data_IF_562751329527
#
_entry.id   IF_562751329527
#
_cell.length_a   1.000
_cell.length_b   1.000
_cell.length_c   1.000
_cell.angle_alpha   90.00
_cell.angle_beta   90.00
_cell.angle_gamma   90.00
#
_symmetry.space_group_name_H-M   'P 1'
#
loop_
_entity.id
_entity.type
_entity.pdbx_description
1 polymer ?
#
# COMPACT_ATOMS: atom_id res chain seq x y z
N UNK A 1 23.42 -12.29 55.94
CA UNK A 1 23.83 -11.80 54.98
C UNK A 1 22.92 -12.04 53.80
N UNK A 2 22.38 -12.96 53.14
CA UNK A 2 21.62 -13.23 51.81
C UNK A 2 20.47 -12.44 51.70
N UNK A 3 19.81 -11.95 52.92
CA UNK A 3 18.62 -11.19 52.74
C UNK A 3 19.03 -9.89 52.75
N UNK A 4 19.94 -9.16 53.68
CA UNK A 4 19.97 -7.93 53.26
C UNK A 4 20.82 -7.23 51.73
N UNK A 5 21.63 -7.92 51.19
CA UNK A 5 21.88 -8.19 49.71
C UNK A 5 20.54 -7.85 48.78
N UNK A 6 19.45 -8.56 48.98
CA UNK A 6 18.33 -8.94 48.36
C UNK A 6 17.54 -7.56 48.66
N UNK A 7 17.36 -6.97 49.91
CA UNK A 7 17.09 -5.35 50.38
C UNK A 7 17.77 -4.53 49.31
N UNK A 8 18.81 -4.26 49.98
CA UNK A 8 19.61 -3.68 49.14
C UNK A 8 19.52 -3.54 47.51
N UNK A 9 19.61 -4.74 46.96
CA UNK A 9 19.18 -4.95 45.29
C UNK A 9 17.84 -4.25 45.30
N UNK A 10 16.88 -4.38 45.97
CA UNK A 10 15.39 -3.62 46.10
C UNK A 10 15.37 -2.13 46.05
N UNK A 11 15.84 -2.23 46.91
CA UNK A 11 16.18 -0.51 47.11
C UNK A 11 17.04 0.48 46.44
N UNK A 12 17.84 -0.13 45.49
CA UNK A 12 18.29 0.37 44.08
C UNK A 12 17.56 0.58 43.30
N UNK A 13 17.25 -0.71 43.00
CA UNK A 13 16.24 -1.01 41.89
C UNK A 13 14.96 0.21 41.77
N UNK A 14 14.38 0.43 42.86
CA UNK A 14 13.48 1.71 43.74
C UNK A 14 13.84 2.76 43.45
N UNK A 15 14.98 3.30 43.69
CA UNK A 15 15.64 4.51 43.15
C UNK A 15 15.65 4.82 41.73
N UNK A 16 16.08 3.88 41.42
CA UNK A 16 16.07 3.56 39.57
C UNK A 16 15.17 4.09 38.99
N UNK A 17 14.04 3.24 39.47
CA UNK A 17 12.96 3.41 38.89
C UNK A 17 12.04 5.24 39.01
N UNK A 18 11.94 5.39 40.45
CA UNK A 18 11.82 6.62 40.71
C UNK A 18 12.33 7.41 40.16
N UNK A 19 13.42 7.61 40.08
CA UNK A 19 14.36 8.43 39.22
C UNK A 19 13.93 8.64 37.67
N UNK A 20 13.73 7.51 37.10
CA UNK A 20 13.66 7.41 35.76
C UNK A 20 11.80 7.81 35.73
N UNK A 21 11.08 7.64 36.20
CA UNK A 21 9.27 7.83 36.44
C UNK A 21 9.73 9.38 36.20
N UNK A 22 10.37 10.31 37.16
CA UNK A 22 10.64 11.49 37.60
C UNK A 22 11.32 12.19 36.30
N UNK A 23 12.28 11.40 35.60
CA UNK A 23 12.74 11.84 34.11
C UNK A 23 11.16 11.77 33.05
N UNK A 24 10.68 10.71 32.98
CA UNK A 24 9.32 10.63 32.18
C UNK A 24 8.64 11.87 32.43
N UNK A 25 8.36 12.15 33.83
CA UNK A 25 7.79 13.49 33.73
C UNK A 25 8.17 14.72 33.46
N UNK A 26 9.32 14.51 33.74
CA UNK A 26 9.90 16.45 33.24
C UNK A 26 9.90 16.15 31.36
N UNK A 27 10.04 15.66 30.69
CA UNK A 27 10.33 14.86 29.18
C UNK A 27 8.76 15.25 28.74
N UNK A 28 7.52 14.60 29.62
CA UNK A 28 6.49 14.71 28.87
C UNK A 28 6.28 16.25 29.28
N UNK A 29 6.36 17.00 30.46
CA UNK A 29 6.35 18.33 30.75
C UNK A 29 6.89 19.27 30.00
N UNK A 30 8.00 19.60 29.30
CA UNK A 30 8.91 19.88 28.30
C UNK A 30 8.06 19.60 26.90
N UNK A 31 7.61 18.41 26.98
CA UNK A 31 6.96 17.86 25.36
C UNK A 31 5.86 18.53 25.02
N UNK A 32 5.10 18.92 26.30
CA UNK A 32 3.69 19.66 26.23
C UNK A 32 3.78 21.04 25.72
N UNK A 33 4.89 21.94 25.75
CA UNK A 33 5.21 22.91 25.55
C UNK A 33 5.75 23.76 24.05
N UNK A 34 6.30 22.22 23.44
CA UNK A 34 7.09 22.21 21.81
C UNK A 34 5.32 22.09 20.83
N UNK A 35 6.20 22.79 19.77
CA UNK A 35 5.34 22.40 18.13
C UNK A 35 4.97 21.53 18.18
N UNK A 36 4.50 20.56 16.85
CA UNK A 36 4.05 19.63 16.34
C UNK A 36 5.37 19.17 15.59
N UNK A 37 6.42 20.00 15.06
CA UNK A 37 7.65 19.90 13.98
C UNK A 37 8.54 19.72 14.93
N UNK A 38 8.69 20.59 16.23
CA UNK A 38 9.94 20.19 17.40
C UNK A 38 9.32 18.19 18.02
N UNK A 39 8.19 18.28 17.88
CA UNK A 39 7.72 16.95 18.77
C UNK A 39 8.36 15.94 17.71
N UNK A 40 7.80 15.52 16.28
CA UNK A 40 8.15 15.26 14.89
C UNK A 40 9.62 14.64 14.88
N UNK A 41 10.55 15.98 15.60
CA UNK A 41 11.80 15.65 15.10
C UNK A 41 12.56 14.82 16.29
N UNK A 42 12.35 15.17 17.46
CA UNK A 42 12.61 14.55 18.52
C UNK A 42 11.83 13.31 18.79
N UNK A 43 10.44 13.18 18.28
CA UNK A 43 10.11 11.62 18.37
C UNK A 43 10.70 10.43 17.04
N UNK A 44 11.68 11.20 16.23
CA UNK A 44 12.32 10.30 14.76
C UNK A 44 13.51 10.36 15.38
N UNK A 45 14.43 10.89 16.26
CA UNK A 45 15.47 11.09 16.79
C UNK A 45 15.54 9.55 17.76
N UNK A 46 15.11 10.00 18.98
CA UNK A 46 14.23 8.60 19.71
C UNK A 46 13.88 7.02 19.25
N UNK A 47 13.29 7.01 17.88
CA UNK A 47 12.95 6.07 17.28
C UNK A 47 13.83 5.54 16.27
N UNK A 48 14.67 6.35 15.82
CA UNK A 48 15.87 5.68 14.93
C UNK A 48 17.08 5.12 16.13
N UNK A 49 16.95 5.76 16.94
CA UNK A 49 18.05 4.81 18.17
C UNK A 49 17.24 3.64 18.27
N UNK A 50 15.99 3.89 18.99
CA UNK A 50 15.46 2.07 19.55
C UNK A 50 15.84 1.68 18.20
N UNK A 51 15.61 2.07 16.71
CA UNK A 51 15.42 1.05 15.92
C UNK A 51 17.01 0.33 15.71
N UNK A 52 17.90 1.21 16.23
CA UNK A 52 19.44 0.94 16.43
C UNK A 52 19.92 -0.07 17.07
N UNK A 53 19.32 -0.64 18.64
CA UNK A 53 19.08 -1.01 19.03
C UNK A 53 18.26 -2.61 18.84
N UNK A 54 17.23 -2.13 18.31
CA UNK A 54 16.07 -3.30 17.63
C UNK A 54 16.98 -4.31 16.77
N UNK A 55 17.66 -3.60 15.98
CA UNK A 55 18.74 -4.22 14.98
C UNK A 55 19.79 -5.51 15.07
N UNK A 56 20.25 -4.88 16.81
CA UNK A 56 21.41 -5.78 17.28
C UNK A 56 21.07 -6.66 18.41
N UNK A 57 19.59 -6.40 18.07
CA UNK A 57 18.77 -7.72 19.07
C UNK A 57 18.68 -7.05 20.72
N UNK A 58 19.11 -6.36 20.77
CA UNK A 58 18.50 -5.69 22.31
C UNK A 58 17.24 -4.78 22.68
N UNK A 59 16.30 -5.76 22.85
CA UNK A 59 15.45 -5.30 23.01
C UNK A 59 14.73 -4.65 23.80
N UNK A 60 15.19 -4.30 24.95
CA UNK A 60 15.31 -3.73 26.33
C UNK A 60 15.56 -2.56 26.03
N UNK A 61 17.04 -2.03 25.73
CA UNK A 61 17.31 -1.21 25.58
C UNK A 61 16.33 -0.24 24.26
N UNK A 62 15.94 -0.77 22.99
CA UNK A 62 14.78 0.03 22.59
C UNK A 62 13.82 -0.27 22.89
N UNK A 63 13.18 -0.88 23.83
CA UNK A 63 11.71 -0.79 24.13
C UNK A 63 11.69 0.74 24.69
N UNK A 64 12.93 0.92 25.71
CA UNK A 64 13.24 1.81 26.35
C UNK A 64 13.09 3.10 25.89
N UNK A 65 13.99 3.20 24.55
CA UNK A 65 14.14 4.77 23.50
C UNK A 65 12.54 5.37 22.75
N UNK A 66 11.78 3.46 22.72
CA UNK A 66 10.41 3.99 22.71
C UNK A 66 9.76 4.12 23.47
N UNK A 67 9.84 3.55 24.16
CA UNK A 67 8.96 4.41 25.20
C UNK A 67 9.57 5.64 25.86
N UNK A 68 10.38 6.76 25.93
CA UNK A 68 10.55 8.01 25.88
C UNK A 68 10.05 8.60 24.80
N UNK A 69 10.23 8.18 22.88
CA UNK A 69 9.70 8.88 22.22
C UNK A 69 7.83 8.84 22.38
N UNK A 70 7.10 7.82 23.15
CA UNK A 70 6.05 8.42 23.51
C UNK A 70 5.54 9.39 24.28
N UNK A 71 6.54 9.98 24.89
CA UNK A 71 6.59 11.90 25.44
C UNK A 71 5.88 12.44 24.36
N UNK A 72 6.72 12.37 23.15
CA UNK A 72 6.60 13.08 21.73
C UNK A 72 5.35 13.12 21.03
N UNK A 73 4.99 11.62 20.73
CA UNK A 73 4.00 10.37 19.69
C UNK A 73 3.86 8.96 20.40
N UNK A 74 2.22 8.99 20.82
CA UNK A 74 1.97 8.35 20.99
C UNK A 74 1.92 6.77 20.01
N UNK A 75 1.94 6.99 18.93
CA UNK A 75 3.34 5.80 17.79
C UNK A 75 4.17 5.11 18.21
N UNK A 76 4.56 5.61 19.37
CA UNK A 76 5.95 4.43 19.92
C UNK A 76 5.44 3.52 20.89
N UNK A 77 4.10 3.69 20.93
CA UNK A 77 3.81 2.07 22.21
C UNK A 77 3.59 1.14 20.75
N UNK A 78 3.15 1.96 19.56
CA UNK A 78 2.52 0.51 18.62
C UNK A 78 4.12 -0.05 18.50
N UNK A 79 5.35 0.73 17.78
CA UNK A 79 6.62 0.54 17.55
C UNK A 79 7.13 -0.60 18.54
N UNK A 80 6.62 -0.28 19.73
CA UNK A 80 7.38 -1.34 21.04
C UNK A 80 6.41 -2.64 21.00
N UNK A 81 5.24 -2.24 20.53
CA UNK A 81 3.79 -4.10 20.72
C UNK A 81 4.58 -4.56 19.25
N UNK A 82 4.63 -3.61 18.11
CA UNK A 82 5.20 -4.41 17.04
C UNK A 82 6.47 -5.14 17.02
N UNK A 83 7.67 -4.63 17.51
CA UNK A 83 9.20 -5.38 18.11
C UNK A 83 8.66 -6.38 18.56
N UNK A 84 8.03 -6.32 20.14
CA UNK A 84 7.56 -7.24 20.75
C UNK A 84 6.96 -8.83 19.61
N UNK A 85 5.88 -8.55 19.06
CA UNK A 85 5.32 -9.69 17.85
C UNK A 85 6.37 -10.22 17.29
N UNK A 86 6.98 -9.30 16.29
CA UNK A 86 8.03 -10.09 15.70
C UNK A 86 9.56 -10.58 15.89
N UNK A 87 9.79 -10.20 17.22
CA UNK A 87 11.49 -10.20 17.69
C UNK A 87 11.50 -11.05 18.72
N UNK A 88 10.58 -11.13 19.58
CA UNK A 88 10.39 -11.23 21.06
C UNK A 88 9.78 -12.25 21.57
N UNK A 89 8.54 -12.10 21.17
CA UNK A 89 7.34 -13.04 21.79
C UNK A 89 6.02 -12.61 21.46
N UNK A 90 5.31 -13.45 20.37
CA UNK A 90 4.03 -12.88 19.49
C UNK A 90 2.87 -12.63 20.70
N UNK A 91 2.60 -13.72 21.81
CA UNK A 91 1.48 -13.53 22.68
C UNK A 91 1.75 -12.23 23.33
N UNK A 92 3.23 -11.69 23.57
CA UNK A 92 3.61 -10.38 24.47
C UNK A 92 3.06 -9.25 23.54
N UNK A 93 3.31 -9.06 22.07
CA UNK A 93 2.98 -8.41 21.14
C UNK A 93 1.88 -8.13 21.63
N UNK A 94 0.86 -9.05 20.70
CA UNK A 94 -0.42 -8.69 21.18
C UNK A 94 -1.11 -7.87 22.27
N UNK A 95 -0.65 -8.50 23.15
CA UNK A 95 -1.15 -7.71 24.86
C UNK A 95 -0.43 -6.61 24.86
N UNK A 96 0.70 -6.21 24.39
CA UNK A 96 1.48 -4.51 24.54
C UNK A 96 0.30 -3.98 23.27
N UNK A 97 -0.33 -4.56 21.96
CA UNK A 97 -0.61 -4.16 21.16
C UNK A 97 -2.35 -3.59 21.55
N UNK A 98 -2.95 -4.11 22.75
CA UNK A 98 -4.44 -4.45 23.17
C UNK A 98 -4.01 -3.07 24.06
N UNK A 99 -2.79 -2.81 24.75
CA UNK A 99 -2.68 -2.20 25.85
C UNK A 99 -2.35 -0.57 25.31
N UNK A 100 -1.36 -0.51 24.22
CA UNK A 100 -1.41 0.46 23.13
C UNK A 100 -2.80 1.36 22.67
N UNK A 101 -4.06 0.48 21.79
CA UNK A 101 -5.23 0.75 21.60
C UNK A 101 -5.79 1.14 22.86
N UNK A 102 -6.53 0.40 24.19
CA UNK A 102 -7.25 0.42 25.09
C UNK A 102 -6.58 1.86 26.40
N UNK A 103 -5.39 1.82 26.19
CA UNK A 103 -4.85 2.86 27.60
C UNK A 103 -4.44 4.18 26.38
N UNK A 104 -3.66 4.12 25.46
CA UNK A 104 -3.13 5.17 24.78
C UNK A 104 -3.97 5.32 23.57
N UNK A 105 -5.16 4.90 23.11
CA UNK A 105 -5.81 5.06 21.62
C UNK A 105 -5.17 5.64 20.79
N UNK A 106 -4.36 4.42 20.10
CA UNK A 106 -3.04 4.18 19.22
C UNK A 106 -4.08 3.43 18.33
N UNK A 107 -4.51 3.90 17.32
CA UNK A 107 -5.36 3.43 16.47
C UNK A 107 -4.90 2.45 15.81
N UNK A 108 -3.76 2.28 14.96
CA UNK A 108 -2.96 1.91 14.25
C UNK A 108 -2.74 0.72 14.75
N UNK A 109 -3.34 0.53 16.21
CA UNK A 109 -2.88 -0.95 17.20
C UNK A 109 -4.21 -1.87 17.37
N UNK A 110 -5.53 -0.71 16.94
CA UNK A 110 -6.36 -1.83 16.64
C UNK A 110 -6.69 -1.89 15.41
N UNK A 111 -5.91 -1.38 14.48
CA UNK A 111 -6.50 -2.08 12.86
C UNK A 111 -5.52 -2.61 12.84
N UNK A 112 -4.22 -3.47 13.41
CA UNK A 112 -3.08 -4.50 13.04
C UNK A 112 -3.71 -5.47 14.24
N UNK A 113 -4.62 -5.31 14.94
CA UNK A 113 -5.31 -6.49 16.14
C UNK A 113 -6.55 -7.11 14.93
N UNK A 114 -7.14 -6.20 14.36
CA UNK A 114 -8.06 -6.32 13.16
C UNK A 114 -7.42 -7.31 12.18
N UNK A 115 -6.34 -7.00 11.48
CA UNK A 115 -5.68 -8.01 10.50
C UNK A 115 -5.23 -9.34 10.88
N UNK A 116 -4.49 -8.96 12.08
CA UNK A 116 -4.27 -10.42 12.80
C UNK A 116 -5.53 -11.15 13.05
N UNK A 117 -6.60 -11.02 13.29
CA UNK A 117 -7.35 -11.51 13.44
C UNK A 117 -8.09 -12.12 12.78
N UNK A 118 -8.48 -11.23 11.45
CA UNK A 118 -8.33 -11.49 9.75
C UNK A 118 -7.81 -12.87 9.87
N UNK A 119 -6.47 -12.70 9.58
CA UNK A 119 -5.15 -13.90 8.89
C UNK A 119 -5.66 -14.87 9.98
N UNK A 120 -6.18 -15.20 10.99
CA UNK A 120 -6.37 -15.99 11.76
C UNK A 120 -8.10 -16.36 11.58
N UNK A 121 -8.60 -16.69 10.57
CA UNK A 121 -10.07 -16.71 10.07
C UNK A 121 -11.22 -16.49 11.75
N UNK A 122 -10.38 -15.40 12.49
CA UNK A 122 -11.27 -15.14 13.88
C UNK A 122 -12.03 -13.83 12.92
N UNK A 123 -13.21 -13.96 12.32
CA UNK A 123 -13.93 -12.71 11.71
C UNK A 123 -14.77 -12.29 13.03
N UNK A 124 -14.96 -12.43 13.77
CA UNK A 124 -16.04 -11.89 14.86
C UNK A 124 -14.55 -10.98 16.19
N UNK A 125 -13.39 -11.70 15.81
CA UNK A 125 -12.33 -10.86 17.03
C UNK A 125 -11.95 -9.20 15.78
N UNK A 126 -11.78 -9.72 14.09
CA UNK A 126 -11.53 -8.84 13.43
C UNK A 126 -12.36 -7.82 13.03
N UNK A 127 -13.98 -7.72 13.15
CA UNK A 127 -14.70 -6.93 13.08
C UNK A 127 -14.85 -5.88 14.44
N UNK A 128 -14.81 -6.58 15.66
CA UNK A 128 -14.40 -6.21 16.69
C UNK A 128 -13.13 -4.86 16.97
N UNK A 129 -12.11 -5.55 16.34
CA UNK A 129 -11.29 -4.60 16.15
C UNK A 129 -10.91 -3.56 15.04
N UNK A 130 -11.46 -3.85 13.93
CA UNK A 130 -11.77 -3.26 13.16
C UNK A 130 -12.22 -1.89 13.25
N UNK A 131 -14.08 -2.39 13.71
CA UNK A 131 -14.88 -1.31 14.44
C UNK A 131 -14.65 -0.02 15.15
N UNK A 132 -13.64 -1.09 15.89
CA UNK A 132 -12.84 0.51 17.28
C UNK A 132 -11.99 1.53 16.41
N UNK A 133 -11.04 1.05 15.39
CA UNK A 133 -10.03 1.60 14.75
C UNK A 133 -11.45 2.42 13.56
N UNK A 134 -11.93 2.01 12.99
CA UNK A 134 -12.97 2.54 12.31
C UNK A 134 -13.80 3.50 12.78
N UNK A 135 -14.07 3.81 13.88
CA UNK A 135 -15.10 4.38 14.58
C UNK A 135 -14.23 6.14 15.07
N UNK A 136 -12.66 5.76 15.18
CA UNK A 136 -11.62 6.26 15.64
C UNK A 136 -11.36 7.08 14.22
N UNK A 137 -11.55 7.35 12.88
CA UNK A 137 -11.52 7.55 11.76
C UNK A 137 -10.39 6.76 11.01
N UNK A 138 -10.05 5.88 11.16
CA UNK A 138 -8.74 4.69 10.36
C UNK A 138 -9.59 4.54 8.94
N UNK A 139 -9.35 5.07 8.00
CA UNK A 139 -9.82 4.63 6.46
C UNK A 139 -8.97 3.57 6.24
N UNK A 140 -8.62 3.07 6.26
CA UNK A 140 -8.38 1.62 6.28
C UNK A 140 -9.24 0.26 7.02
N UNK A 141 -8.93 0.64 7.97
CA UNK A 141 -10.51 -0.08 8.85
C UNK A 141 -11.75 0.20 8.81
N UNK A 142 -11.76 0.88 8.42
CA UNK A 142 -13.50 1.71 7.57
C UNK A 142 -13.29 0.57 6.37
N UNK A 143 -12.59 0.62 5.81
CA UNK A 143 -12.58 -0.19 4.23
C UNK A 143 -12.93 -1.75 4.42
N UNK A 144 -11.75 -2.38 5.28
CA UNK A 144 -11.70 -3.59 5.94
C UNK A 144 -13.10 -4.19 6.59
N UNK A 145 -13.70 -3.17 7.06
CA UNK A 145 -15.11 -3.38 7.86
C UNK A 145 -16.11 -3.46 6.78
N UNK A 146 -15.95 -2.40 5.92
CA UNK A 146 -17.18 -2.50 4.79
C UNK A 146 -17.21 -3.67 4.42
N UNK A 147 -15.77 -4.27 3.83
CA UNK A 147 -15.45 -5.98 3.37
C UNK A 147 -15.83 -6.49 3.59
N UNK A 148 -16.30 -6.79 5.58
CA UNK A 148 -16.65 -8.24 6.06
C UNK A 148 -18.10 -8.02 6.62
N UNK A 149 -18.51 -6.77 6.13
CA UNK A 149 -20.04 -6.67 6.18
C UNK A 149 -20.66 -7.08 4.74
N UNK A 150 -19.63 -6.49 3.70
CA UNK A 150 -20.14 -7.25 2.08
C UNK A 150 -20.18 -8.83 2.09
N UNK A 151 -19.15 -9.36 2.85
CA UNK A 151 -19.20 -11.20 3.02
C UNK A 151 -20.34 -11.50 4.11
N UNK A 152 -20.67 -10.72 4.56
CA UNK A 152 -21.96 -11.12 5.49
C UNK A 152 -23.34 -11.07 4.82
N UNK A 153 -23.47 -10.09 3.33
CA UNK A 153 -24.53 -9.71 2.54
C UNK A 153 -25.03 -8.40 3.38
N UNK A 154 -24.33 -8.02 4.50
CA UNK A 154 -24.91 -6.46 4.72
C UNK A 154 -24.54 -5.45 3.98
N UNK A 155 -25.66 -5.29 3.02
CA UNK A 155 -25.19 -4.40 1.59
C UNK A 155 -25.00 -2.98 2.39
N UNK A 156 -26.02 -2.70 2.99
CA UNK A 156 -25.87 -1.62 3.25
C UNK A 156 -25.01 -0.67 4.46
N UNK A 157 -24.83 -1.85 5.42
CA UNK A 157 -23.59 -1.58 6.17
C UNK A 157 -22.22 -1.00 5.39
N UNK A 158 -22.20 -2.30 4.77
CA UNK A 158 -20.93 -1.99 3.74
C UNK A 158 -20.91 -0.63 2.95
N UNK A 159 -21.74 -0.62 2.41
CA UNK A 159 -21.42 1.05 1.84
C UNK A 159 -21.80 1.86 2.50
N UNK A 160 -22.31 2.10 3.50
CA UNK A 160 -21.83 3.27 5.02
C UNK A 160 -20.43 3.47 5.19
N UNK A 161 -19.89 2.02 5.46
CA UNK A 161 -18.55 1.68 5.79
C UNK A 161 -17.65 2.48 4.33
N UNK A 162 -17.64 1.77 3.65
CA UNK A 162 -17.05 2.44 2.08
C UNK A 162 -17.27 3.67 1.80
N UNK A 163 -18.17 4.45 2.39
CA UNK A 163 -18.16 5.96 2.15
C UNK A 163 -17.68 6.76 2.60
N UNK A 164 -17.42 6.10 4.59
CA UNK A 164 -16.97 7.00 5.06
C UNK A 164 -15.36 6.93 4.80
N UNK A 165 -14.76 5.60 4.28
CA UNK A 165 -13.47 5.35 4.24
C UNK A 165 -13.07 6.22 2.81
N UNK A 166 -13.76 6.31 1.78
CA UNK A 166 -13.68 7.35 0.32
C UNK A 166 -13.67 8.60 1.18
N UNK A 167 -14.55 9.08 1.82
CA UNK A 167 -14.62 10.44 2.93
C UNK A 167 -13.27 10.89 3.07
N UNK A 168 -12.70 9.92 3.91
CA UNK A 168 -11.18 9.63 4.51
C UNK A 168 -10.06 9.52 3.70
N UNK A 169 -10.43 9.57 2.43
CA UNK A 169 -9.31 9.70 0.98
C UNK A 169 -8.82 8.20 0.73
N UNK A 170 -9.50 6.52 1.43
CA UNK A 170 -8.91 5.54 1.08
C UNK A 170 -9.14 5.39 -0.33
N UNK A 171 -7.96 5.09 -0.88
CA UNK A 171 -8.81 5.26 -2.81
C UNK A 171 -9.00 3.89 -2.91
N UNK A 172 -9.26 2.31 -2.26
CA UNK A 172 -10.22 0.98 -2.60
C UNK A 172 -11.46 1.29 -2.23
N UNK A 173 -11.75 2.31 -1.21
CA UNK A 173 -13.17 2.38 -0.98
C UNK A 173 -13.90 3.76 -2.04
N UNK A 174 -12.72 4.64 -2.72
CA UNK A 174 -12.89 5.39 -3.53
C UNK A 174 -13.51 5.25 -4.80
N UNK A 175 -12.66 4.23 -5.32
CA UNK A 175 -12.82 3.12 -6.84
C UNK A 175 -14.73 2.31 -6.14
N UNK A 176 -14.42 1.22 -4.86
CA UNK A 176 -15.75 1.12 -4.48
C UNK A 176 -17.14 1.38 -4.90
N UNK A 177 -16.84 3.14 -4.24
CA UNK A 177 -18.21 3.59 -4.25
C UNK A 177 -18.48 3.86 -5.46
N UNK A 178 -17.46 4.26 -6.37
CA UNK A 178 -17.60 5.07 -7.34
C UNK A 178 -18.33 3.50 -8.06
N UNK A 179 -18.04 2.33 -7.89
CA UNK A 179 -18.61 0.86 -8.47
C UNK A 179 -20.08 0.73 -7.99
N UNK A 180 -20.12 1.30 -6.90
CA UNK A 180 -21.84 1.08 -6.18
C UNK A 180 -22.90 1.85 -6.43
N UNK A 181 -22.58 3.30 -7.12
CA UNK A 181 -23.00 3.80 -7.58
C UNK A 181 -23.18 4.09 -9.23
N UNK A 182 -22.04 3.69 -9.69
CA UNK A 182 -22.57 2.92 -11.59
C UNK A 182 -23.16 1.89 -11.32
N UNK A 183 -23.24 0.72 -10.41
CA UNK A 183 -24.43 -0.32 -10.82
C UNK A 183 -25.79 -0.14 -10.01
N UNK A 184 -25.84 1.49 -9.74
CA UNK A 184 -27.31 1.92 -9.16
C UNK A 184 -27.68 2.96 -10.33
N UNK A 185 -26.82 2.93 -11.10
CA UNK A 185 -26.92 3.87 -11.97
C UNK A 185 -26.94 5.45 -12.00
N UNK A 186 -26.06 5.54 -10.61
CA UNK A 186 -25.92 7.36 -10.41
C UNK A 186 -24.90 8.31 -10.77
N UNK A 187 -25.05 8.01 -12.51
CA UNK A 187 -23.98 9.15 -13.08
C UNK A 187 -23.05 9.93 -12.80
N UNK A 188 -24.17 11.18 -11.80
CA UNK A 188 -23.74 12.11 -11.24
C UNK A 188 -22.64 11.93 -10.36
N UNK A 189 -23.10 10.89 -8.95
CA UNK A 189 -21.78 10.74 -8.18
C UNK A 189 -21.04 10.00 -8.71
N UNK A 190 -20.98 9.05 -9.57
CA UNK A 190 -20.20 8.15 -10.36
C UNK A 190 -18.68 9.27 -11.06
N UNK A 191 -19.09 10.95 -11.55
CA UNK A 191 -18.28 11.60 -12.21
C UNK A 191 -17.80 12.27 -11.09
N UNK A 192 -18.44 12.56 -10.10
CA UNK A 192 -18.00 13.28 -8.72
C UNK A 192 -17.14 12.77 -7.55
N UNK A 193 -17.05 11.84 -7.73
CA UNK A 193 -16.14 10.77 -6.50
C UNK A 193 -15.24 10.00 -7.78
N UNK A 194 -15.08 9.98 -9.46
CA UNK A 194 -13.93 9.73 -10.37
C UNK A 194 -12.71 11.01 -10.36
N UNK A 195 -13.75 11.99 -9.96
CA UNK A 195 -12.99 13.64 -10.54
C UNK A 195 -11.88 13.54 -8.27
N UNK A 196 -12.98 13.08 -7.76
CA UNK A 196 -12.04 13.60 -6.41
C UNK A 196 -10.73 11.81 -6.41
N UNK A 197 -11.04 10.91 -6.95
CA UNK A 197 -10.02 9.83 -7.14
C UNK A 197 -8.85 10.06 -7.80
N UNK A 198 -9.00 10.87 -9.16
CA UNK A 198 -8.00 11.51 -9.59
C UNK A 198 -7.37 13.12 -9.37
N UNK A 199 -8.47 13.19 -8.74
CA UNK A 199 -7.93 14.77 -8.08
C UNK A 199 -7.27 15.14 -7.11
N UNK A 200 -7.04 13.91 -6.13
CA UNK A 200 -6.63 13.94 -4.55
C UNK A 200 -5.60 13.82 -5.08
N UNK A 201 -4.40 14.99 -4.16
CA UNK A 201 -2.96 15.14 -4.09
C UNK A 201 -2.43 14.15 -3.54
N UNK A 202 -1.27 12.88 -3.87
CA UNK A 202 -0.71 12.50 -2.92
C UNK A 202 -1.94 11.43 -2.63
N UNK A 203 -2.88 11.20 -3.19
CA UNK A 203 -3.23 9.73 -2.83
C UNK A 203 -2.86 8.66 -3.05
N UNK A 204 -2.77 7.90 -1.66
CA UNK A 204 -2.06 6.73 -2.10
C UNK A 204 -2.72 6.14 -2.28
N UNK A 205 -2.47 4.18 -2.67
CA UNK A 205 -2.67 3.77 -3.41
C UNK A 205 -3.52 3.18 -4.95
N UNK A 206 -3.87 4.17 -5.38
CA UNK A 206 -4.07 3.99 -6.93
C UNK A 206 -3.29 2.88 -7.35
N UNK A 207 -4.24 1.92 -8.22
CA UNK A 207 -4.15 1.26 -9.43
C UNK A 207 -4.05 1.26 -10.77
N UNK A 208 -3.11 1.01 -11.81
CA UNK A 208 -3.66 1.43 -13.17
C UNK A 208 -5.05 0.21 -13.53
N UNK A 209 -5.10 -0.70 -12.72
CA UNK A 209 -6.84 -1.54 -12.88
C UNK A 209 -7.64 -0.66 -12.42
N UNK A 210 -7.41 -0.13 -11.44
CA UNK A 210 -8.77 0.51 -11.08
C UNK A 210 -9.14 2.16 -12.05
N UNK A 211 -8.06 2.79 -12.24
CA UNK A 211 -8.31 3.86 -13.72
C UNK A 211 -8.71 2.98 -14.52
N UNK A 212 -8.01 2.23 -14.91
CA UNK A 212 -8.91 1.60 -16.17
C UNK A 212 -10.01 0.86 -16.30
N UNK A 213 -10.60 0.39 -14.68
CA UNK A 213 -12.05 0.16 -14.75
C UNK A 213 -12.81 1.25 -14.63
N UNK A 214 -12.26 2.32 -14.18
CA UNK A 214 -12.95 3.66 -13.76
C UNK A 214 -13.11 4.22 -15.14
N UNK A 215 -12.66 3.80 -16.15
CA UNK A 215 -13.02 4.66 -17.45
C UNK A 215 -13.77 4.10 -18.52
N UNK A 216 -14.18 2.61 -18.70
CA UNK A 216 -14.88 1.93 -19.09
C UNK A 216 -16.60 1.86 -18.21
N UNK A 217 -16.37 1.71 -16.69
CA UNK A 217 -17.43 2.14 -16.11
C UNK A 217 -17.91 3.60 -16.33
N UNK A 218 -17.15 4.59 -17.35
CA UNK A 218 -17.54 6.14 -17.68
C UNK A 218 -17.50 6.38 -18.87
N UNK A 219 -17.17 5.83 -19.68
CA UNK A 219 -17.15 5.70 -21.28
C UNK A 219 -18.11 5.19 -21.86
N UNK A 220 -18.26 4.54 -22.90
CA UNK A 220 -19.39 4.48 -24.31
C UNK A 220 -20.07 3.46 -23.34
N UNK A 221 -21.38 3.38 -24.49
CA UNK A 221 -22.31 2.07 -24.18
C UNK A 221 -21.50 1.00 -24.38
N UNK A 222 -20.43 0.84 -25.06
CA UNK A 222 -19.98 -0.64 -25.08
C UNK A 222 -19.19 -0.96 -24.22
N UNK A 223 -18.35 -0.07 -23.48
CA UNK A 223 -17.56 0.35 -22.74
C UNK A 223 -18.26 -0.29 -21.08
N UNK A 224 -19.48 -0.04 -21.28
CA UNK A 224 -20.19 -0.29 -19.92
C UNK A 224 -20.39 -1.56 -20.32
N UNK A 225 -21.36 -1.99 -21.68
CA UNK A 225 -21.14 -3.67 -22.20
C UNK A 225 -20.19 -4.86 -21.83
N UNK A 226 -18.94 -3.97 -22.18
CA UNK A 226 -17.67 -4.72 -21.83
C UNK A 226 -17.29 -4.90 -20.31
N UNK A 227 -17.57 -4.00 -19.28
CA UNK A 227 -17.20 -3.84 -18.00
C UNK A 227 -18.04 -4.70 -17.56
N UNK A 228 -19.74 -5.27 -17.79
CA UNK A 228 -20.66 -5.95 -16.96
C UNK A 228 -19.84 -7.26 -17.38
N UNK A 229 -19.52 -7.73 -18.74
CA UNK A 229 -19.28 -9.00 -19.04
C UNK A 229 -17.75 -9.37 -18.66
N UNK A 230 -17.04 -8.93 -18.55
CA UNK A 230 -15.73 -9.06 -17.59
C UNK A 230 -16.53 -9.63 -15.72
N UNK A 231 -17.21 -9.09 -15.36
CA UNK A 231 -17.84 -8.67 -14.16
C UNK A 231 -18.38 -10.28 -14.21
N UNK A 232 -19.28 -10.44 -15.16
CA UNK A 232 -19.77 -11.75 -14.80
C UNK A 232 -18.94 -12.68 -14.83
N UNK A 233 -17.90 -12.85 -16.24
CA UNK A 233 -16.63 -13.64 -16.03
C UNK A 233 -16.23 -13.84 -15.02
N UNK A 234 -15.94 -13.09 -13.86
CA UNK A 234 -14.91 -13.06 -12.72
C UNK A 234 -15.84 -13.34 -11.47
N UNK A 235 -17.51 -13.18 -11.51
CA UNK A 235 -17.97 -13.68 -10.73
C UNK A 235 -18.46 -15.62 -10.94
N UNK A 236 -18.46 -15.71 -12.27
CA UNK A 236 -18.20 -17.10 -12.66
C UNK A 236 -16.92 -17.93 -12.11
N UNK A 237 -15.75 -17.51 -12.46
CA UNK A 237 -14.57 -18.09 -11.83
C UNK A 237 -14.58 -17.78 -10.33
N UNK A 238 -15.18 -17.17 -9.38
CA UNK A 238 -15.13 -17.31 -7.82
C UNK A 238 -16.33 -18.21 -7.73
N UNK A 239 -17.17 -18.70 -8.47
CA UNK A 239 -18.33 -20.20 -8.04
C UNK A 239 -17.28 -20.91 -9.08
N UNK A 240 -16.09 -21.31 -9.22
CA UNK A 240 -15.21 -22.12 -10.34
C UNK A 240 -16.17 -22.83 -11.66
N UNK A 241 -17.02 -21.60 -12.42
CA UNK A 241 -17.58 -21.95 -13.26
C UNK A 241 -16.67 -21.63 -14.56
N UNK A 242 -15.97 -22.02 -15.20
CA UNK A 242 -14.81 -21.52 -15.78
C UNK A 242 -15.16 -21.51 -17.46
N UNK A 243 -16.46 -22.33 -17.39
CA UNK A 243 -16.47 -22.42 -19.01
C UNK A 243 -18.15 -21.49 -19.40
N UNK A 244 -18.52 -21.36 -18.32
CA UNK A 244 -19.24 -19.96 -18.47
C UNK A 244 -18.65 -18.99 -18.12
N UNK A 245 -17.36 -18.39 -17.51
CA UNK A 245 -16.79 -17.36 -17.59
C UNK A 245 -15.92 -17.15 -18.78
N UNK A 246 -14.98 -18.67 -19.64
CA UNK A 246 -14.83 -18.24 -20.93
C UNK A 246 -15.60 -17.33 -21.83
N UNK A 247 -17.11 -18.16 -21.53
CA UNK A 247 -18.36 -17.82 -22.44
C UNK A 247 -18.54 -15.87 -22.50
N UNK A 248 -18.24 -15.83 -21.71
CA UNK A 248 -18.11 -14.21 -20.75
C UNK A 248 -17.59 -13.31 -21.66
N UNK A 249 -15.74 -13.90 -21.44
CA UNK A 249 -14.92 -13.54 -22.29
C UNK A 249 -15.00 -13.16 -23.68
N UNK A 250 -15.21 -14.48 -24.39
CA UNK A 250 -15.77 -14.23 -25.69
C UNK A 250 -16.66 -13.55 -26.36
N UNK A 251 -17.62 -12.83 -25.16
CA UNK A 251 -18.93 -12.52 -25.62
C UNK A 251 -18.39 -10.60 -25.51
N UNK A 252 -17.52 -10.83 -24.28
CA UNK A 252 -17.04 -9.13 -24.18
C UNK A 252 -16.50 -8.87 -25.22
N UNK A 253 -15.23 -10.10 -26.12
CA UNK A 253 -14.35 -9.40 -27.75
C UNK A 253 -15.18 -8.61 -28.36
N UNK A 254 -16.66 -8.70 -28.45
CA UNK A 254 -17.51 -7.89 -29.06
C UNK A 254 -17.32 -6.29 -28.85
N UNK A 255 -17.65 -6.09 -27.78
CA UNK A 255 -16.69 -4.92 -27.29
C UNK A 255 -16.14 -3.91 -26.98
N UNK A 256 -14.65 -4.79 -26.56
CA UNK A 256 -13.53 -4.38 -26.56
C UNK A 256 -12.57 -5.61 -26.75
N UNK A 257 -11.26 -5.36 -27.56
CA UNK A 257 -10.35 -6.28 -27.58
C UNK A 257 -9.68 -6.48 -26.63
N UNK A 258 -9.92 -5.86 -25.44
CA UNK A 258 -8.84 -5.61 -24.32
C UNK A 258 -9.38 -7.44 -23.93
N UNK A 259 -10.59 -7.75 -24.12
CA UNK A 259 -11.18 -8.89 -23.51
C UNK A 259 -10.41 -10.56 -24.14
N UNK A 260 -9.48 -10.20 -25.09
CA UNK A 260 -8.83 -11.14 -25.86
C UNK A 260 -7.33 -11.34 -24.48
N UNK A 261 -7.12 -10.38 -24.21
CA UNK A 261 -5.91 -9.93 -22.60
C UNK A 261 -6.60 -10.47 -21.45
N UNK A 262 -7.67 -10.20 -21.02
CA UNK A 262 -8.59 -10.85 -19.83
C UNK A 262 -8.33 -12.10 -20.06
N UNK A 263 -9.31 -12.82 -21.31
CA UNK A 263 -9.01 -14.28 -21.48
C UNK A 263 -7.60 -15.34 -21.57
N UNK A 264 -6.44 -14.07 -21.75
CA UNK A 264 -5.43 -15.29 -21.89
C UNK A 264 -4.78 -15.21 -20.51
N UNK A 265 -4.92 -14.25 -19.34
CA UNK A 265 -4.89 -14.25 -18.08
C UNK A 265 -5.75 -15.19 -17.55
N UNK A 266 -6.63 -14.98 -17.70
CA UNK A 266 -7.79 -16.54 -17.46
C UNK A 266 -7.44 -17.90 -17.70
N UNK A 267 -6.94 -18.28 -18.69
CA UNK A 267 -6.34 -19.36 -19.11
C UNK A 267 -5.17 -19.62 -17.83
N UNK A 268 -3.94 -18.23 -17.95
CA UNK A 268 -3.26 -18.88 -17.23
C UNK A 268 -3.28 -19.49 -15.83
N UNK A 269 -4.06 -18.25 -14.84
CA UNK A 269 -4.12 -17.84 -13.53
C UNK A 269 -5.32 -18.91 -13.46
N UNK A 270 -6.22 -18.87 -13.87
CA UNK A 270 -7.56 -19.44 -13.48
C UNK A 270 -8.14 -21.26 -13.65
N UNK A 271 -7.99 -21.18 -14.87
CA UNK A 271 -7.91 -22.50 -15.36
C UNK A 271 -6.86 -23.26 -15.10
N UNK A 272 -5.42 -22.30 -15.26
CA UNK A 272 -3.95 -23.40 -15.42
C UNK A 272 -3.56 -23.77 -16.59
N UNK A 273 -4.06 -23.31 -17.22
CA UNK A 273 -3.16 -23.89 -18.76
C UNK A 273 -2.86 -22.67 -19.19
N UNK A 274 -1.53 -22.82 -18.93
CA UNK A 274 -0.08 -21.98 -19.04
C UNK A 274 0.10 -21.83 -20.25
N UNK A 275 0.36 -22.85 -21.08
CA UNK A 275 0.50 -23.46 -22.37
C UNK A 275 -0.63 -22.97 -23.42
N UNK A 276 -2.19 -22.39 -23.15
CA UNK A 276 -2.91 -22.19 -23.84
C UNK A 276 -3.31 -20.50 -23.19
N UNK A 277 -2.88 -20.25 -22.30
CA UNK A 277 -2.98 -18.71 -22.01
C UNK A 277 -1.47 -17.75 -22.06
N UNK A 278 -0.38 -18.35 -22.38
CA UNK A 278 0.55 -17.70 -22.79
C UNK A 278 0.18 -17.64 -24.51
N UNK A 279 -0.07 -18.62 -25.19
CA UNK A 279 -0.45 -18.68 -26.55
C UNK A 279 -1.23 -17.50 -27.05
N UNK A 280 -2.86 -17.50 -26.04
CA UNK A 280 -3.64 -16.51 -26.22
C UNK A 280 -3.37 -15.06 -25.99
N UNK A 281 -2.28 -14.77 -24.72
CA UNK A 281 -1.59 -13.66 -24.50
C UNK A 281 -0.44 -13.31 -25.90
N UNK A 282 -0.19 -14.40 -26.65
CA UNK A 282 1.07 -13.38 -27.87
C UNK A 282 0.01 -13.54 -29.06
N UNK A 283 -1.08 -14.10 -29.25
CA UNK A 283 -2.57 -13.68 -30.05
C UNK A 283 -3.21 -12.27 -29.61
N UNK A 284 -3.26 -11.91 -28.29
CA UNK A 284 -3.88 -10.67 -27.98
C UNK A 284 -2.79 -9.66 -28.21
N UNK A 285 -1.24 -9.95 -28.21
CA UNK A 285 -0.26 -8.91 -28.54
C UNK A 285 -0.51 -8.62 -29.63
N UNK A 286 -0.59 -9.93 -30.80
CA UNK A 286 -0.35 -9.51 -32.37
C UNK A 286 -1.62 -8.77 -33.13
N UNK A 287 -2.60 -8.58 -31.74
CA UNK A 287 -3.71 -8.01 -32.29
C UNK A 287 -3.49 -6.27 -31.23
N UNK A 288 -2.60 -5.88 -31.54
CA UNK A 288 -1.88 -4.97 -31.26
C UNK A 288 -2.79 -4.32 -29.09
N UNK A 289 -2.59 -5.31 -28.35
CA UNK A 289 -2.62 -5.05 -27.12
C UNK A 289 -1.34 -4.85 -26.44
N UNK A 290 -1.26 -4.03 -25.88
CA UNK A 290 0.26 -3.67 -25.77
C UNK A 290 0.83 -4.40 -24.54
N UNK A 291 -0.72 -4.25 -23.54
CA UNK A 291 -1.07 -5.03 -22.27
C UNK A 291 -0.57 -5.89 -22.28
N UNK A 292 -0.70 -6.74 -23.02
CA UNK A 292 -0.63 -8.53 -23.24
C UNK A 292 0.89 -8.80 -22.95
N UNK A 293 1.63 -8.17 -24.19
CA UNK A 293 3.20 -8.25 -24.11
C UNK A 293 3.94 -8.00 -22.61
N UNK A 294 3.35 -6.58 -21.76
CA UNK A 294 3.77 -6.76 -20.18
C UNK A 294 3.24 -7.62 -19.41
N UNK A 295 2.27 -8.35 -19.51
CA UNK A 295 1.82 -9.95 -18.72
C UNK A 295 2.11 -11.16 -19.12
N UNK A 296 3.13 -11.29 -20.51
CA UNK A 296 3.70 -12.12 -21.11
C UNK A 296 5.04 -11.90 -19.97
N UNK A 297 5.78 -10.77 -19.69
CA UNK A 297 6.94 -10.30 -19.16
C UNK A 297 6.86 -10.75 -17.90
N UNK A 298 5.55 -10.62 -16.94
CA UNK A 298 5.61 -10.94 -15.81
C UNK A 298 5.10 -12.89 -15.87
N UNK A 299 4.75 -12.74 -16.75
CA UNK A 299 4.74 -14.70 -16.75
C UNK A 299 6.17 -15.10 -16.79
N UNK A 300 6.73 -14.86 -17.63
CA UNK A 300 8.25 -15.28 -17.90
C UNK A 300 9.39 -14.93 -16.88
N UNK A 301 9.02 -13.77 -16.16
CA UNK A 301 9.16 -13.42 -15.01
C UNK A 301 9.38 -14.58 -13.69
N UNK A 302 7.85 -14.67 -13.48
CA UNK A 302 7.38 -15.99 -12.71
C UNK A 302 8.05 -17.18 -12.62
N UNK A 303 8.37 -17.63 -14.08
CA UNK A 303 8.56 -18.36 -14.63
C UNK A 303 10.40 -18.90 -14.65
N UNK A 304 10.77 -17.43 -13.87
CA UNK A 304 12.36 -17.76 -13.85
C UNK A 304 13.05 -17.64 -15.16
N UNK A 305 12.58 -17.12 -16.07
CA UNK A 305 12.93 -16.95 -17.55
C UNK A 305 13.13 -14.90 -17.68
N UNK A 306 14.52 -14.57 -16.60
CA UNK A 306 14.39 -13.16 -16.99
C UNK A 306 14.90 -12.41 -18.39
N UNK A 307 15.22 -13.40 -19.17
CA UNK A 307 15.89 -12.92 -20.70
C UNK A 307 14.62 -12.65 -21.16
N UNK A 308 13.74 -13.55 -21.45
CA UNK A 308 12.64 -13.63 -21.93
C UNK A 308 11.77 -12.64 -21.74
N UNK A 309 11.62 -12.81 -20.49
CA UNK A 309 10.53 -11.72 -19.38
C UNK A 309 10.96 -10.17 -20.02
N UNK A 310 12.24 -9.82 -20.08
CA UNK A 310 13.32 -8.05 -20.64
C UNK A 310 12.72 -8.01 -21.87
N UNK A 311 13.12 -8.99 -23.30
CA UNK A 311 12.44 -9.05 -23.90
C UNK A 311 10.51 -8.92 -24.34
N UNK A 312 10.10 -9.22 -23.90
CA UNK A 312 8.59 -8.83 -23.32
C UNK A 312 8.63 -7.38 -23.10
N UNK A 313 9.06 -7.12 -21.79
CA UNK A 313 8.85 -5.65 -21.14
C UNK A 313 9.47 -5.06 -22.35
N UNK A 314 10.48 -5.03 -22.87
CA UNK A 314 10.88 -4.71 -23.62
C UNK A 314 10.13 -3.60 -24.87
N UNK A 315 9.53 -4.68 -25.32
CA UNK A 315 8.26 -4.83 -26.49
C UNK A 315 7.33 -3.61 -25.83
N UNK A 316 6.74 -3.95 -24.80
CA UNK A 316 5.63 -2.95 -24.04
C UNK A 316 5.99 -1.84 -23.74
N UNK A 317 7.58 -1.59 -23.64
CA UNK A 317 7.66 -0.53 -23.18
C UNK A 317 7.59 0.73 -24.26
N UNK A 318 8.62 -0.04 -25.74
CA UNK A 318 8.44 0.90 -26.78
C UNK A 318 7.19 1.07 -27.10
N UNK A 319 6.12 0.18 -26.82
CA UNK A 319 4.49 0.09 -27.08
C UNK A 319 4.57 2.02 -26.37
N UNK A 320 4.74 1.81 -25.50
CA UNK A 320 4.65 3.34 -24.70
C UNK A 320 3.88 2.93 -22.93
N UNK A 321 4.06 1.69 -22.39
CA UNK A 321 3.46 0.89 -21.39
C UNK A 321 4.64 1.53 -20.56
N UNK A 322 3.49 2.06 -19.41
CA UNK A 322 4.62 2.83 -18.14
C UNK A 322 5.18 1.55 -17.24
N UNK A 323 4.55 0.79 -16.92
CA UNK A 323 5.14 -0.14 -16.10
C UNK A 323 5.99 -1.68 -16.68
N UNK A 324 6.04 -1.04 -17.71
CA UNK A 324 6.83 -2.02 -19.09
C UNK A 324 8.37 -1.18 -19.02
N UNK A 325 8.16 0.52 -19.24
CA UNK A 325 9.28 1.30 -19.45
C UNK A 325 9.71 0.81 -17.46
N UNK A 326 9.15 0.95 -16.69
CA UNK A 326 9.75 1.03 -15.10
C UNK A 326 10.74 -0.34 -15.21
N UNK A 327 9.85 -1.21 -15.60
CA UNK A 327 10.44 -2.97 -15.73
C UNK A 327 11.84 -2.61 -16.88
N UNK A 328 11.97 -2.04 -17.64
CA UNK A 328 13.03 -1.98 -18.91
C UNK A 328 13.94 -1.11 -17.64
N UNK A 329 13.39 -0.44 -17.58
CA UNK A 329 14.37 1.00 -16.26
C UNK A 329 15.51 0.37 -15.23
N UNK A 330 15.04 -0.46 -14.89
CA UNK A 330 15.48 -1.45 -13.49
C UNK A 330 16.36 -2.15 -13.82
N UNK A 331 15.90 -2.92 -15.22
CA UNK A 331 17.10 -3.64 -16.10
C UNK A 331 18.34 -3.23 -16.65
N UNK A 332 18.21 -1.97 -16.51
CA UNK A 332 19.62 -0.83 -17.69
C UNK A 332 20.07 -0.61 -16.10
N UNK A 333 19.37 -0.28 -15.02
CA UNK A 333 19.99 0.17 -13.80
C UNK A 333 20.79 -0.64 -13.27
N UNK A 334 20.17 -2.10 -13.06
CA UNK A 334 21.13 -3.32 -12.79
C UNK A 334 22.24 -3.39 -13.31
N UNK A 335 22.50 -3.46 -14.81
CA UNK A 335 23.10 -3.10 -15.56
C UNK A 335 24.58 -2.08 -15.64
N UNK A 336 23.99 -1.22 -14.62
CA UNK A 336 24.76 0.02 -14.13
C UNK A 336 25.19 1.13 -15.68
N UNK A 337 24.34 0.65 -16.47
CA UNK A 337 23.49 1.67 -17.79
C UNK A 337 22.63 2.67 -17.49
N UNK A 338 23.00 4.00 -16.59
CA UNK A 338 21.88 4.88 -15.92
C UNK A 338 21.87 5.90 -17.12
N UNK A 339 22.10 6.14 -18.27
CA UNK A 339 21.61 6.71 -19.11
C UNK A 339 20.60 6.17 -19.36
N UNK A 340 20.74 5.09 -19.92
CA UNK A 340 19.47 3.99 -20.66
C UNK A 340 18.30 3.88 -19.50
N UNK A 341 18.72 3.23 -18.39
CA UNK A 341 17.82 3.77 -17.08
C UNK A 341 17.01 4.97 -17.28
N UNK A 342 18.08 6.16 -16.84
CA UNK A 342 17.18 7.97 -16.35
C UNK A 342 16.33 7.73 -17.55
N UNK A 343 16.42 7.41 -18.89
CA UNK A 343 15.72 7.44 -19.89
C UNK A 343 14.23 6.34 -19.79
N UNK A 344 14.46 5.75 -19.67
CA UNK A 344 13.11 5.02 -19.50
C UNK A 344 12.58 5.26 -18.27
N UNK A 345 13.23 5.83 -17.14
CA UNK A 345 12.57 6.00 -16.12
C UNK A 345 11.49 7.63 -16.04
N UNK A 346 12.33 8.25 -17.11
CA UNK A 346 11.48 9.45 -17.15
C UNK A 346 10.39 9.46 -18.32
N UNK A 347 10.14 8.40 -18.90
CA UNK A 347 8.88 8.17 -20.19
C UNK A 347 7.65 7.13 -18.91
N UNK A 348 8.03 6.42 -18.10
CA UNK A 348 7.21 6.04 -17.16
C UNK A 348 6.85 7.20 -16.05
N UNK A 349 7.73 7.69 -14.93
CA UNK A 349 7.37 8.63 -14.58
C UNK A 349 6.45 9.97 -15.02
N UNK A 350 6.66 9.95 -16.48
CA UNK A 350 5.52 11.22 -17.30
C UNK A 350 4.31 10.48 -17.47
N UNK A 351 3.99 9.22 -17.09
CA UNK A 351 2.56 8.73 -17.27
C UNK A 351 2.11 8.86 -15.96
N UNK A 352 2.73 9.60 -14.70
CA UNK A 352 2.32 9.43 -13.25
C UNK A 352 2.77 7.79 -12.58
N UNK A 353 3.64 7.25 -12.93
CA UNK A 353 3.77 5.94 -12.24
C UNK A 353 4.83 6.51 -10.64
N UNK A 354 4.53 6.47 -9.54
CA UNK A 354 5.02 6.83 -8.88
C UNK A 354 6.94 5.97 -8.37
N UNK A 355 6.87 4.88 -8.61
CA UNK A 355 7.66 3.57 -8.49
C UNK A 355 8.76 4.16 -9.71
N UNK A 356 8.47 4.46 -10.50
CA UNK A 356 9.36 5.32 -11.48
C UNK A 356 9.86 6.40 -11.69
N UNK A 357 9.01 7.59 -10.85
CA UNK A 357 9.17 8.73 -10.30
C UNK A 357 10.37 8.60 -9.10
N UNK A 358 9.50 7.61 -8.28
CA UNK A 358 10.68 7.41 -7.24
C UNK A 358 12.31 7.21 -7.24
N UNK A 359 12.03 5.96 -8.29
CA UNK A 359 13.69 5.59 -8.68
C UNK A 359 14.07 6.32 -9.46
N UNK A 360 13.81 7.30 -10.13
CA UNK A 360 14.41 8.74 -10.57
C UNK A 360 15.01 9.71 -10.18
N UNK A 361 13.94 9.76 -8.91
CA UNK A 361 14.63 10.81 -8.16
C UNK A 361 15.82 10.18 -7.25
N UNK A 362 15.98 8.93 -7.06
CA UNK A 362 17.13 8.37 -6.33
C UNK A 362 18.33 8.02 -7.27
N UNK A 363 18.24 8.24 -8.58
CA UNK A 363 18.87 8.02 -9.27
C UNK A 363 19.88 9.99 -9.94
N UNK A 364 18.88 10.68 -9.45
CA UNK A 364 19.30 12.06 -9.67
C UNK A 364 20.27 12.05 -7.85
N UNK A 365 19.73 11.83 -6.86
CA UNK A 365 19.95 12.26 -5.48
C UNK A 365 21.65 11.32 -5.77
N UNK A 366 21.21 10.09 -5.78
CA UNK A 366 22.32 9.30 -5.54
C UNK A 366 23.26 9.19 -6.31
N UNK A 367 23.17 8.81 -7.44
CA UNK A 367 24.01 8.14 -8.56
C UNK A 367 24.30 9.83 -9.25
N UNK A 368 23.63 10.53 -9.10
CA UNK A 368 24.06 11.53 -10.71
C UNK A 368 24.43 13.00 -9.28
N UNK A 369 24.45 13.01 -8.50
CA UNK A 369 24.23 13.95 -7.20
C UNK A 369 23.89 15.38 -7.49
N UNK A 370 22.73 15.16 -8.51
CA UNK A 370 21.90 16.32 -9.10
C UNK A 370 20.57 16.48 -7.95
N UNK A 371 21.22 17.65 -7.57
CA UNK A 371 20.27 17.83 -6.15
C UNK A 371 18.99 18.79 -6.86
N UNK A 372 19.02 19.35 -7.83
CA UNK A 372 17.75 20.30 -8.53
C UNK A 372 16.96 18.97 -9.05
N UNK A 373 17.04 18.17 -9.56
CA UNK A 373 16.10 17.52 -10.59
C UNK A 373 16.09 16.48 -9.27
N UNK A 374 16.78 15.93 -8.91
CA UNK A 374 16.13 14.82 -7.33
C UNK A 374 14.74 15.51 -6.77
N UNK A 375 15.15 17.29 -6.31
CA UNK A 375 14.10 18.04 -5.40
C UNK A 375 12.68 18.36 -6.49
N UNK A 376 12.96 18.35 -7.52
CA UNK A 376 12.03 18.05 -8.78
C UNK A 376 11.15 17.06 -8.66
N UNK A 377 11.44 16.27 -8.61
CA UNK A 377 10.54 14.62 -9.01
C UNK A 377 10.10 14.16 -7.32
N UNK A 378 11.04 14.30 -6.41
CA UNK A 378 10.60 15.00 -4.70
C UNK A 378 9.06 15.43 -4.62
N UNK A 379 9.29 16.29 -5.32
CA UNK A 379 7.99 17.40 -4.70
C UNK A 379 7.15 16.87 -5.53
N UNK A 380 7.27 16.12 -7.34
CA UNK A 380 5.79 15.67 -7.77
C UNK A 380 5.40 14.55 -7.12
N UNK A 381 6.15 13.51 -6.55
CA UNK A 381 5.23 12.37 -5.56
C UNK A 381 4.57 12.61 -4.57
N UNK A 382 5.40 14.25 -3.70
CA UNK A 382 4.63 14.33 -2.79
C UNK A 382 2.69 15.41 -3.04
N UNK A 383 3.17 15.81 -4.40
CA UNK A 383 2.13 16.80 -4.90
C UNK A 383 1.27 16.61 -5.58
N UNK A 384 1.63 16.00 -7.12
CA UNK A 384 1.13 15.32 -8.10
C UNK A 384 -0.24 14.87 -7.56
N UNK A 385 -1.58 14.54 -8.31
CA UNK A 385 -3.11 14.06 -8.28
C UNK A 385 -2.71 12.59 -9.23
N UNK A 386 -3.78 11.79 -8.80
CA UNK A 386 -3.85 10.49 -10.06
C UNK A 386 -2.26 9.55 -10.13
N UNK A 387 -1.10 9.94 -9.29
CA UNK A 387 -0.39 9.22 -9.12
C UNK A 387 -0.33 7.33 -8.91
N UNK A 388 0.00 6.43 -10.26
CA UNK A 388 -0.12 4.89 -9.94
C UNK A 388 0.71 4.39 -8.88
N UNK A 389 0.44 3.22 -8.10
CA UNK A 389 1.54 2.80 -7.52
C UNK A 389 2.09 3.77 -6.79
N UNK A 390 1.44 4.83 -5.60
CA UNK A 390 2.24 5.21 -4.84
C UNK A 390 2.18 4.78 -3.76
N UNK A 391 3.13 4.44 -2.54
CA UNK A 391 3.12 4.10 -1.43
C UNK A 391 3.44 5.44 -0.50
N UNK A 392 3.30 4.80 1.14
CA UNK A 392 3.41 5.53 2.26
C UNK A 392 5.35 5.45 1.95
N UNK A 393 6.02 4.85 1.79
CA UNK A 393 7.47 4.24 1.80
C UNK A 393 7.75 5.15 0.37
N UNK A 394 7.43 5.13 -0.58
CA UNK A 394 7.83 6.14 -1.72
C UNK A 394 7.38 8.01 -1.24
N UNK A 395 6.42 8.14 -0.39
CA UNK A 395 6.50 9.50 -0.23
C UNK A 395 7.11 9.28 1.25
N UNK A 396 7.14 8.98 2.14
CA UNK A 396 8.19 9.27 3.14
C UNK A 396 9.89 9.18 2.48
N UNK A 397 10.46 8.46 1.50
CA UNK A 397 11.70 8.36 0.96
C UNK A 397 11.79 9.61 0.31
N UNK A 398 10.68 10.48 -0.69
CA UNK A 398 10.27 11.72 -1.38
C UNK A 398 10.73 12.99 -0.26
N UNK A 399 10.07 12.97 0.71
CA UNK A 399 10.24 14.02 1.86
C UNK A 399 11.80 13.95 2.94
N UNK A 400 12.13 12.51 2.92
CA UNK A 400 13.86 12.52 3.47
C UNK A 400 14.51 12.96 2.61
N UNK A 401 14.41 12.44 0.83
CA UNK A 401 15.29 13.29 0.10
C UNK A 401 15.75 14.83 0.19
N UNK A 402 14.33 14.90 -0.03
CA UNK A 402 14.07 17.07 0.47
C UNK A 402 14.90 17.34 1.41
N UNK A 403 14.42 16.96 2.72
CA UNK A 403 15.37 17.08 4.04
C UNK A 403 16.72 17.33 3.57
N UNK A 404 17.70 16.22 3.23
CA UNK A 404 18.51 15.66 2.93
C UNK A 404 19.27 17.12 2.29
N UNK A 405 18.38 17.34 1.20
CA UNK A 405 19.35 18.41 0.50
C UNK A 405 18.83 19.88 0.95
N UNK A 406 18.45 20.03 1.78
CA UNK A 406 18.01 21.34 2.70
C UNK A 406 19.02 20.99 3.55
N UNK A 407 19.47 20.82 4.00
CA UNK A 407 20.45 20.44 5.25
C UNK A 407 22.39 20.27 4.34
#
# INVERSE_FOLDING_TARGET
MKRSQKEGKNSALKRIMTILVILLMFIQCGAAFMDQEEKNKEYSKLSEIALKYEKKGDFKKAEKYYKMATAYNKYGYYKIAVMYYYNVNRETGIKKMEEAYNIHKVVDAANFLGYKAYEKNDIAGAKKWYTLAAKDGDSDAQYELARIYENEKKFEEAEKWYIEAAENNDSDAMYKVIFLNFLKGNKEKVREWKRRFLGTKGLIGITRSQKTWIDYMTGSEKDEKYFYLSREAENFIDESKYKEAEEKYIEAEKYSERAYFELGAFYYYDVGDKEKGKKVLEEAYNRKLSIAAYALGLIYESEKQPEEAYKWYKIAADEGDSSAQYMVALHYYKKKNLKEAEKYYILSANQKDAEAMYNLMLLYFEDKKDNQNAKKWANKILNDSGLENLTWDIKDGADAVLENIEK
#
